data_IF_744735028006
#
_entry.id   IF_744735028006
#
_cell.length_a   1.000
_cell.length_b   1.000
_cell.length_c   1.000
_cell.angle_alpha   90.00
_cell.angle_beta   90.00
_cell.angle_gamma   90.00
#
_symmetry.space_group_name_H-M   'P 1'
#
loop_
_entity.id
_entity.type
_entity.pdbx_description
1 polymer ?
#
# COMPACT_ATOMS: atom_id res chain seq x y z
N UNK A 1 7.96 3.28 13.90
CA UNK A 1 7.26 4.61 14.13
C UNK A 1 7.10 3.90 15.67
N UNK A 2 7.43 4.94 16.30
CA UNK A 2 7.33 5.54 17.79
C UNK A 2 6.58 6.66 18.40
N UNK A 3 5.35 5.98 19.14
CA UNK A 3 4.65 7.27 20.37
C UNK A 3 3.96 8.20 19.14
N UNK A 4 3.64 7.89 17.76
CA UNK A 4 2.60 8.63 16.51
C UNK A 4 1.86 9.06 16.71
N UNK A 5 1.27 10.23 17.67
CA UNK A 5 -0.07 11.11 17.30
C UNK A 5 -0.23 12.04 16.53
N UNK A 6 -1.48 12.16 15.38
CA UNK A 6 -1.83 13.15 15.00
C UNK A 6 -3.50 13.45 15.91
N UNK A 7 -3.59 14.87 15.87
CA UNK A 7 -4.55 15.49 16.27
C UNK A 7 -4.58 16.80 15.21
N UNK A 8 -6.00 16.97 14.56
CA UNK A 8 -6.77 17.70 13.76
C UNK A 8 -6.98 18.73 14.85
N UNK A 9 -7.35 20.34 13.43
CA UNK A 9 -7.61 21.43 14.29
C UNK A 9 -9.12 21.47 14.40
N UNK A 10 -9.95 20.34 14.32
CA UNK A 10 -11.48 19.96 14.80
C UNK A 10 -11.37 19.27 16.60
N UNK A 11 -10.27 19.23 17.05
CA UNK A 11 -9.95 18.86 17.83
C UNK A 11 -9.88 16.67 17.85
N UNK A 12 -10.20 16.38 16.50
CA UNK A 12 -10.21 14.85 16.23
C UNK A 12 -8.63 14.03 16.34
N UNK A 13 -8.69 13.35 17.33
CA UNK A 13 -7.42 12.36 17.56
C UNK A 13 -7.60 11.55 16.00
N UNK A 14 -6.88 11.49 15.72
CA UNK A 14 -6.42 10.19 14.02
C UNK A 14 -5.70 9.21 14.52
N UNK A 15 -4.99 9.68 15.20
CA UNK A 15 -3.70 8.80 15.42
C UNK A 15 -3.51 8.65 17.43
N UNK A 16 -3.59 7.30 17.82
CA UNK A 16 -3.14 8.38 19.72
C UNK A 16 -2.39 7.29 19.71
N UNK A 17 -1.20 7.40 19.95
CA UNK A 17 0.32 6.97 20.68
C UNK A 17 0.44 5.40 19.93
N UNK A 18 0.88 5.48 18.56
CA UNK A 18 1.26 4.40 17.76
C UNK A 18 2.22 4.24 18.04
N UNK A 19 2.95 3.49 18.15
CA UNK A 19 4.23 2.67 17.61
C UNK A 19 3.98 1.23 17.02
N UNK A 20 5.04 0.79 16.10
CA UNK A 20 4.99 -0.55 15.81
C UNK A 20 6.48 -0.27 14.51
N UNK A 21 6.94 -1.86 14.34
CA UNK A 21 8.21 -1.30 13.55
C UNK A 21 8.28 -3.09 12.32
N UNK A 22 8.62 -2.53 11.30
CA UNK A 22 8.61 -3.60 10.23
C UNK A 22 9.86 -3.68 9.50
N UNK A 23 10.12 -4.49 9.78
CA UNK A 23 11.38 -4.90 9.06
C UNK A 23 12.04 -5.12 7.59
N UNK A 24 13.13 -4.75 7.51
CA UNK A 24 13.69 -4.49 6.06
C UNK A 24 13.30 -6.08 5.18
N UNK A 25 12.16 -5.96 3.67
CA UNK A 25 12.31 -6.66 3.40
C UNK A 25 10.89 -8.06 4.09
N UNK A 26 10.32 -7.10 4.83
CA UNK A 26 8.73 -7.95 5.27
C UNK A 26 7.83 -7.28 4.50
N UNK A 27 6.99 -8.23 4.28
CA UNK A 27 5.49 -7.67 3.62
C UNK A 27 4.22 -7.89 4.88
N UNK A 28 4.10 -6.43 5.40
CA UNK A 28 3.28 -6.14 6.24
C UNK A 28 2.04 -5.63 5.99
N UNK A 29 0.84 -5.99 7.17
CA UNK A 29 -0.54 -5.90 6.58
C UNK A 29 -0.83 -4.65 8.28
N UNK A 30 -1.67 -4.11 7.54
CA UNK A 30 -2.08 -2.71 8.31
C UNK A 30 -3.90 -2.60 8.18
N UNK A 31 -4.13 -3.69 9.36
CA UNK A 31 -5.54 -3.89 8.82
C UNK A 31 -6.30 -3.24 9.98
N UNK A 32 -7.45 -2.49 9.03
CA UNK A 32 -8.59 -1.93 10.21
C UNK A 32 -9.83 -0.97 9.67
N UNK A 33 -10.90 -0.35 9.78
CA UNK A 33 -11.84 -0.09 9.05
C UNK A 33 -12.00 0.94 9.06
N UNK A 34 -12.37 1.77 7.99
CA UNK A 34 -12.31 3.32 7.11
C UNK A 34 -12.61 4.11 8.60
N UNK A 35 -11.87 5.26 8.22
CA UNK A 35 -11.39 6.16 9.65
C UNK A 35 -10.36 5.59 10.48
N UNK A 36 -10.22 4.36 10.20
CA UNK A 36 -9.53 3.62 11.88
C UNK A 36 -7.89 4.52 12.14
N UNK A 37 -7.40 5.39 10.58
CA UNK A 37 -5.89 6.20 11.15
C UNK A 37 -5.04 5.94 10.01
N UNK A 38 -5.59 5.42 8.81
CA UNK A 38 -4.17 4.29 7.78
C UNK A 38 -4.21 5.24 7.24
N UNK A 39 -5.13 6.00 5.92
CA UNK A 39 -4.63 6.82 5.83
C UNK A 39 -3.67 8.22 5.96
N UNK A 40 -4.30 8.50 7.52
CA UNK A 40 -3.99 9.60 7.99
C UNK A 40 -2.21 9.18 8.22
N UNK A 41 -1.68 7.91 8.75
CA UNK A 41 -0.40 7.34 8.90
C UNK A 41 0.40 7.57 7.73
N UNK A 42 0.09 7.20 6.43
CA UNK A 42 0.29 7.25 5.26
C UNK A 42 0.92 8.70 4.88
N UNK A 43 -0.51 9.12 5.52
CA UNK A 43 -0.28 10.85 5.17
C UNK A 43 1.46 11.37 5.32
N UNK A 44 1.80 10.62 7.05
CA UNK A 44 2.09 11.11 7.81
C UNK A 44 3.77 10.83 7.46
N UNK A 45 4.12 9.71 7.40
CA UNK A 45 4.87 8.63 6.25
C UNK A 45 5.83 9.77 4.96
N UNK A 46 4.40 10.12 4.05
CA UNK A 46 4.82 10.20 2.93
C UNK A 46 4.80 11.88 3.11
N UNK A 47 4.89 12.47 4.33
CA UNK A 47 5.11 13.95 4.51
C UNK A 47 3.71 15.07 3.92
N UNK A 48 2.44 14.14 3.42
CA UNK A 48 1.80 15.10 3.31
C UNK A 48 0.90 15.40 4.08
N UNK A 49 0.79 15.06 5.45
CA UNK A 49 0.38 15.09 6.77
C UNK A 49 1.47 15.23 8.06
N UNK A 50 1.71 17.04 8.43
CA UNK A 50 2.21 17.14 10.01
C UNK A 50 2.04 16.50 10.92
N UNK A 51 2.56 15.15 11.22
CA UNK A 51 2.26 14.71 12.90
C UNK A 51 2.11 15.46 13.98
N UNK A 52 1.27 15.67 15.05
CA UNK A 52 1.40 16.56 16.22
C UNK A 52 2.68 16.07 17.33
N UNK A 53 2.80 14.59 17.16
CA UNK A 53 4.07 14.07 18.07
C UNK A 53 4.33 12.77 17.42
N UNK A 54 5.86 12.12 18.05
CA UNK A 54 6.26 10.90 18.09
C UNK A 54 7.40 11.42 17.14
N UNK A 55 7.63 9.93 16.84
CA UNK A 55 8.86 10.03 15.70
C UNK A 55 8.76 8.05 14.78
N UNK A 56 8.91 9.29 13.35
CA UNK A 56 9.12 8.24 11.92
C UNK A 56 10.51 8.08 11.83
N UNK A 57 10.80 7.36 11.59
CA UNK A 57 11.88 6.12 11.03
C UNK A 57 11.82 5.27 9.54
N UNK A 58 12.27 6.05 8.31
CA UNK A 58 12.19 4.73 7.42
C UNK A 58 13.73 4.99 6.79
N UNK A 59 13.97 3.23 6.91
CA UNK A 59 15.54 2.93 6.77
C UNK A 59 16.36 3.57 7.48
N UNK A 60 16.08 3.80 8.91
CA UNK A 60 17.50 4.21 9.72
C UNK A 60 17.27 6.09 9.30
N UNK A 61 15.92 7.07 8.99
CA UNK A 61 16.22 7.91 8.11
C UNK A 61 15.34 8.42 9.03
N UNK A 62 14.96 9.42 9.81
CA UNK A 62 14.23 10.37 10.82
C UNK A 62 13.55 11.26 9.42
N UNK A 63 12.38 11.26 9.13
CA UNK A 63 11.46 11.90 8.09
C UNK A 63 11.21 13.59 8.39
N UNK A 64 11.68 13.91 10.04
CA UNK A 64 11.83 15.43 10.10
C UNK A 64 12.62 15.83 9.53
N UNK A 65 14.42 15.35 10.17
CA UNK A 65 15.61 15.79 9.63
C UNK A 65 16.57 15.60 8.32
N UNK A 66 15.66 14.17 7.64
CA UNK A 66 16.13 13.75 6.22
C UNK A 66 14.90 13.32 5.46
N UNK A 67 13.85 14.09 5.44
CA UNK A 67 12.96 13.99 4.31
C UNK A 67 13.03 13.42 3.09
N UNK A 68 14.15 14.96 2.83
CA UNK A 68 14.29 14.36 1.18
C UNK A 68 15.17 12.95 0.98
N UNK A 69 15.68 12.94 1.54
CA UNK A 69 16.72 11.46 1.30
C UNK A 69 15.41 10.15 1.94
N UNK A 70 14.43 10.29 3.05
CA UNK A 70 13.31 9.14 2.93
C UNK A 70 12.96 8.88 2.16
N UNK A 71 12.00 10.28 1.70
CA UNK A 71 11.23 10.19 0.47
C UNK A 71 11.46 9.93 -0.87
N UNK A 72 12.77 9.86 -1.46
CA UNK A 72 13.62 8.93 -2.31
C UNK A 72 13.69 7.27 -2.12
N UNK A 73 13.70 7.02 -0.99
CA UNK A 73 13.22 5.47 -0.83
C UNK A 73 12.40 5.11 -0.76
N UNK A 74 10.83 5.39 -1.18
CA UNK A 74 9.60 5.21 -1.04
C UNK A 74 8.79 5.28 -2.01
N UNK A 75 7.98 3.97 -3.10
CA UNK A 75 6.48 4.10 -3.90
C UNK A 75 5.69 4.71 -2.94
N UNK A 76 4.89 4.99 -3.05
CA UNK A 76 3.19 4.89 -2.85
C UNK A 76 2.15 4.82 -3.73
N UNK A 77 1.23 3.94 -3.67
CA UNK A 77 0.13 3.47 -4.32
C UNK A 77 -1.05 4.55 -3.48
N UNK A 78 -1.38 5.54 -3.71
CA UNK A 78 -2.60 6.07 -2.93
C UNK A 78 -4.21 5.45 -3.16
N UNK A 79 -5.51 5.25 -2.96
CA UNK A 79 -6.25 4.87 -2.99
C UNK A 79 -6.83 5.64 -4.37
N UNK A 80 -6.96 6.91 -4.46
CA UNK A 80 -7.37 7.43 -5.36
C UNK A 80 -6.54 7.93 -6.68
N UNK A 81 -6.56 7.95 -8.18
CA UNK A 81 -5.98 7.83 -9.37
C UNK A 81 -5.22 9.44 -8.75
N UNK A 82 -3.95 9.43 -8.81
CA UNK A 82 -3.13 10.40 -8.29
C UNK A 82 -2.25 10.59 -9.58
N UNK A 83 -2.51 10.88 -10.94
CA UNK A 83 -1.51 11.21 -11.74
C UNK A 83 -2.44 12.03 -12.92
N UNK A 84 -1.49 12.41 -13.82
CA UNK A 84 -2.12 13.57 -15.08
C UNK A 84 -2.80 12.59 -16.28
N UNK A 85 -4.21 12.41 -15.80
CA UNK A 85 -4.75 11.84 -17.06
C UNK A 85 -5.09 12.17 -18.18
N UNK A 86 -4.13 13.18 -18.68
CA UNK A 86 -4.05 13.83 -20.08
C UNK A 86 -2.98 13.54 -20.51
N UNK A 87 -1.92 12.88 -19.56
CA UNK A 87 -0.72 12.51 -20.23
C UNK A 87 -0.59 10.92 -20.92
N UNK A 88 0.41 11.17 -21.62
CA UNK A 88 0.27 9.37 -21.99
C UNK A 88 0.67 8.35 -20.85
N UNK A 89 0.77 7.27 -20.33
CA UNK A 89 1.20 6.28 -19.82
C UNK A 89 2.35 6.66 -19.66
N UNK A 90 3.11 6.09 -20.75
CA UNK A 90 5.03 6.75 -20.90
C UNK A 90 5.27 7.74 -19.92
N UNK A 91 4.64 9.24 -20.40
CA UNK A 91 5.06 10.16 -20.13
C UNK A 91 4.82 9.89 -18.22
N UNK A 92 3.67 9.58 -17.86
CA UNK A 92 3.45 9.73 -16.47
C UNK A 92 4.49 9.10 -15.85
N UNK A 93 5.15 8.01 -15.95
CA UNK A 93 6.03 7.18 -15.67
C UNK A 93 7.61 8.08 -15.74
N UNK A 94 7.80 8.48 -16.66
CA UNK A 94 8.35 9.27 -16.97
C UNK A 94 8.89 10.06 -16.16
N UNK A 95 8.22 11.05 -16.08
CA UNK A 95 7.92 12.51 -15.33
C UNK A 95 8.16 12.11 -13.60
N UNK A 96 7.51 10.74 -13.26
CA UNK A 96 7.48 10.55 -11.63
C UNK A 96 9.15 10.16 -12.05
N UNK A 97 9.89 9.21 -12.35
CA UNK A 97 11.40 8.91 -12.76
C UNK A 97 11.85 10.64 -12.51
N UNK A 98 11.92 11.12 -13.39
CA UNK A 98 12.66 12.29 -13.71
C UNK A 98 12.30 13.52 -12.20
N UNK A 99 11.43 13.02 -11.43
CA UNK A 99 11.04 14.07 -10.04
C UNK A 99 12.35 13.51 -9.23
N UNK A 100 12.56 11.75 -9.36
CA UNK A 100 13.37 11.26 -8.49
C UNK A 100 14.83 11.55 -8.91
N UNK A 101 15.50 12.33 -9.70
CA UNK A 101 16.42 12.56 -10.61
C UNK A 101 17.09 11.59 -11.25
N UNK A 102 16.47 10.47 -12.09
CA UNK A 102 16.95 9.44 -12.22
C UNK A 102 18.12 9.25 -13.72
N UNK A 103 18.72 8.72 -13.98
CA UNK A 103 19.51 8.75 -15.48
C UNK A 103 18.51 8.50 -16.60
N UNK A 104 18.71 8.87 -17.53
CA UNK A 104 18.06 8.78 -18.11
C UNK A 104 17.80 6.66 -18.68
N UNK A 105 19.04 6.27 -19.22
CA UNK A 105 19.14 5.17 -19.35
C UNK A 105 17.89 4.29 -18.35
N UNK A 106 18.02 4.72 -17.40
CA UNK A 106 17.58 3.53 -16.29
C UNK A 106 15.97 4.35 -16.56
N UNK A 107 15.49 5.63 -16.57
CA UNK A 107 14.17 5.56 -16.72
C UNK A 107 13.66 5.02 -18.04
N UNK A 108 14.38 4.20 -19.07
CA UNK A 108 13.77 4.03 -20.01
C UNK A 108 13.41 2.38 -19.87
N UNK A 109 14.66 2.09 -19.28
CA UNK A 109 14.56 0.55 -19.15
C UNK A 109 13.57 0.01 -17.56
N UNK A 110 13.62 1.03 -16.82
CA UNK A 110 12.54 0.70 -15.66
C UNK A 110 10.68 1.01 -16.28
N UNK A 111 10.86 2.24 -17.27
CA UNK A 111 9.32 2.29 -17.89
C UNK A 111 9.10 1.38 -18.66
N UNK A 112 10.11 0.59 -19.78
CA UNK A 112 9.61 -0.42 -20.06
C UNK A 112 9.19 -1.39 -19.35
N UNK A 113 10.21 -1.91 -18.33
CA UNK A 113 9.86 -3.47 -17.59
C UNK A 113 8.95 -3.01 -17.12
N UNK A 114 8.31 -2.46 -16.21
CA UNK A 114 6.77 -2.00 -15.19
C UNK A 114 5.74 -2.19 -15.93
N UNK A 115 5.87 -1.02 -17.06
CA UNK A 115 4.62 -1.18 -18.18
C UNK A 115 4.26 -2.28 -18.83
N UNK A 116 5.69 -3.54 -19.07
CA UNK A 116 5.52 -4.76 -19.72
C UNK A 116 4.59 -5.64 -18.51
N UNK A 117 5.55 -5.60 -17.29
CA UNK A 117 5.15 -6.70 -16.18
C UNK A 117 3.87 -6.35 -15.89
N UNK A 118 3.19 -5.12 -15.88
CA UNK A 118 1.65 -4.79 -15.82
C UNK A 118 1.38 -5.16 -16.77
N UNK A 119 1.08 -5.53 -17.98
CA UNK A 119 0.28 -5.14 -19.28
C UNK A 119 -0.18 -4.11 -19.51
N UNK A 120 0.78 -2.79 -19.69
CA UNK A 120 0.49 -1.35 -19.85
C UNK A 120 1.24 -1.10 -21.46
N UNK A 121 1.93 -1.83 -22.01
CA UNK A 121 3.07 -1.74 -22.70
C UNK A 121 2.39 -1.12 -24.15
N UNK A 122 1.71 -2.18 -24.34
CA UNK A 122 0.34 -1.62 -25.88
C UNK A 122 -0.43 -0.57 -25.36
N UNK A 123 -0.47 -0.07 -24.31
CA UNK A 123 -1.32 1.43 -24.20
C UNK A 123 -0.25 2.50 -23.46
N UNK A 124 1.10 2.15 -23.89
CA UNK A 124 1.93 3.20 -23.36
C UNK A 124 1.79 4.71 -23.42
N UNK A 125 1.45 4.88 -25.30
CA UNK A 125 1.02 6.07 -25.78
C UNK A 125 -0.27 6.72 -25.86
N UNK A 126 -1.34 6.13 -24.86
CA UNK A 126 -2.75 6.43 -24.76
C UNK A 126 -2.87 7.45 -23.91
N UNK A 127 -3.68 8.16 -23.47
CA UNK A 127 -4.26 8.85 -22.28
C UNK A 127 -4.54 8.62 -21.51
N UNK A 128 -4.06 8.49 -20.08
CA UNK A 128 -4.25 7.80 -18.72
C UNK A 128 -5.72 7.68 -18.26
N UNK A 129 -6.58 9.22 -18.93
CA UNK A 129 -8.23 8.90 -19.15
C UNK A 129 -8.70 7.85 -19.55
N UNK A 130 -8.31 6.92 -20.71
CA UNK A 130 -8.55 6.40 -21.67
C UNK A 130 -8.55 5.16 -21.13
N UNK A 131 -7.63 4.53 -19.98
CA UNK A 131 -7.72 3.62 -19.23
C UNK A 131 -9.03 2.91 -18.48
N UNK A 132 -9.00 1.48 -18.81
CA UNK A 132 -9.84 1.07 -17.52
C UNK A 132 -9.55 1.37 -16.13
N UNK A 133 -10.60 1.13 -15.26
CA UNK A 133 -9.86 1.18 -13.66
C UNK A 133 -9.15 0.75 -12.81
N UNK A 134 -9.31 -1.00 -13.43
CA UNK A 134 -7.75 -2.23 -13.45
C UNK A 134 -6.71 -1.31 -13.83
N UNK A 135 -7.18 -0.84 -15.06
CA UNK A 135 -5.35 0.09 -16.06
C UNK A 135 -5.08 0.65 -15.16
N UNK A 136 -5.64 1.79 -14.35
CA UNK A 136 -5.36 3.03 -13.84
C UNK A 136 -4.86 2.35 -12.60
N UNK A 137 -5.01 1.53 -11.76
CA UNK A 137 -4.41 0.86 -10.64
C UNK A 137 -3.36 0.32 -11.12
N UNK A 138 -3.33 -0.63 -12.02
CA UNK A 138 -1.65 -1.03 -12.27
C UNK A 138 -0.99 0.03 -12.82
N UNK A 139 -1.38 1.14 -13.39
CA UNK A 139 -0.46 2.25 -13.79
C UNK A 139 0.07 3.36 -12.62
N UNK A 140 -0.74 2.99 -11.71
CA UNK A 140 -0.37 3.53 -10.24
C UNK A 140 0.88 2.81 -9.60
N UNK A 141 0.81 1.67 -9.39
CA UNK A 141 1.63 0.27 -8.95
C UNK A 141 3.16 0.50 -10.04
N UNK A 142 3.41 0.66 -11.41
CA UNK A 142 4.02 1.04 -12.03
C UNK A 142 5.11 2.37 -11.52
N UNK A 143 3.51 3.07 -11.69
CA UNK A 143 4.15 4.90 -11.23
C UNK A 143 5.06 5.01 -9.71
N UNK A 144 4.60 4.21 -8.93
CA UNK A 144 4.98 4.26 -7.54
C UNK A 144 6.55 3.58 -7.56
N UNK A 145 6.64 2.12 -8.53
CA UNK A 145 8.01 1.75 -8.41
C UNK A 145 8.81 2.17 -9.39
N UNK A 146 8.49 2.59 -10.47
CA UNK A 146 9.24 3.35 -11.22
C UNK A 146 11.02 3.60 -11.08
N UNK A 147 10.97 4.01 -9.46
CA UNK A 147 11.74 4.83 -9.04
C UNK A 147 12.90 3.43 -8.16
N UNK A 148 12.56 2.46 -8.55
CA UNK A 148 12.44 1.24 -7.61
C UNK A 148 13.09 1.25 -6.36
N UNK A 149 12.10 1.84 -5.25
CA UNK A 149 12.07 2.22 -3.76
C UNK A 149 12.44 1.07 -3.14
N UNK A 150 13.24 1.48 -1.69
CA UNK A 150 12.95 0.42 -0.94
C UNK A 150 12.14 0.07 -0.19
N UNK A 151 11.13 0.77 0.15
CA UNK A 151 9.94 0.86 0.92
C UNK A 151 8.67 0.73 -0.21
N UNK A 152 7.68 0.06 -0.61
CA UNK A 152 6.75 0.38 -1.04
C UNK A 152 4.90 0.23 -0.27
N UNK A 153 4.70 0.87 0.02
CA UNK A 153 3.38 1.64 0.45
C UNK A 153 2.07 1.45 -0.17
N UNK A 154 1.32 0.60 0.15
CA UNK A 154 -0.01 0.39 -1.25
C UNK A 154 -1.20 0.80 -0.31
N UNK A 155 -1.89 1.54 -0.20
CA UNK A 155 -3.12 2.12 0.57
C UNK A 155 -4.24 1.53 -0.50
N UNK A 156 -4.87 0.56 0.00
CA UNK A 156 -6.08 -0.33 -0.43
C UNK A 156 -6.33 -1.07 -1.78
N UNK A 157 -4.88 -1.50 -2.23
CA UNK A 157 -4.50 -1.42 -3.71
C UNK A 157 -5.38 -2.11 -4.61
N UNK A 158 -6.31 -3.34 -4.10
CA UNK A 158 -7.31 -3.84 -4.48
C UNK A 158 -8.62 -3.38 -4.33
N UNK A 159 -8.92 -2.69 -3.79
CA UNK A 159 -10.10 -1.84 -3.19
C UNK A 159 -10.90 -1.79 -5.29
N UNK A 160 -12.02 -2.10 -5.40
CA UNK A 160 -12.70 -1.86 -6.32
C UNK A 160 -12.11 -2.74 -7.54
N UNK A 161 -11.20 -3.47 -7.25
CA UNK A 161 -10.59 -4.54 -8.76
C UNK A 161 -11.10 -5.99 -8.80
N UNK A 162 -11.50 -6.48 -10.14
CA UNK A 162 -12.14 -7.83 -9.88
C UNK A 162 -10.90 -9.09 -9.79
N UNK A 163 -11.45 -10.12 -9.48
CA UNK A 163 -10.93 -10.86 -8.46
C UNK A 163 -9.55 -11.32 -9.57
N UNK A 164 -9.63 -11.65 -11.22
CA UNK A 164 -8.38 -11.85 -11.73
C UNK A 164 -7.45 -10.71 -11.72
N UNK A 165 -7.44 -9.87 -12.10
CA UNK A 165 -6.13 -8.44 -11.63
C UNK A 165 -6.43 -8.39 -10.45
N UNK A 166 -6.75 -8.91 -9.57
CA UNK A 166 -6.29 -8.81 -8.06
C UNK A 166 -5.32 -10.01 -7.85
N UNK A 167 -5.48 -11.31 -8.64
CA UNK A 167 -4.57 -11.90 -8.12
C UNK A 167 -3.17 -11.56 -9.33
N UNK A 168 -3.28 -11.30 -10.16
CA UNK A 168 -2.06 -11.02 -11.04
C UNK A 168 -1.27 -9.89 -10.31
N UNK A 169 -2.02 -8.85 -9.90
CA UNK A 169 -1.69 -7.81 -8.79
C UNK A 169 -0.65 -8.35 -7.45
N UNK A 170 -1.61 -9.47 -6.85
CA UNK A 170 -0.83 -10.15 -5.59
C UNK A 170 0.42 -10.84 -5.97
N UNK A 171 0.47 -11.63 -7.25
CA UNK A 171 1.96 -12.22 -7.64
C UNK A 171 2.59 -10.83 -8.05
N UNK A 172 2.47 -10.20 -8.36
CA UNK A 172 3.56 -9.13 -8.70
C UNK A 172 4.29 -8.75 -7.99
N UNK A 173 3.36 -8.12 -6.52
CA UNK A 173 3.65 -7.91 -5.47
C UNK A 173 4.66 -8.85 -4.58
N UNK A 174 3.68 -10.27 -4.56
CA UNK A 174 5.04 -11.04 -4.02
C UNK A 174 6.61 -11.42 -4.75
N UNK A 175 6.50 -11.08 -5.94
CA UNK A 175 7.80 -11.09 -7.11
C UNK A 175 8.78 -9.78 -6.73
N UNK A 176 8.05 -8.87 -6.28
CA UNK A 176 9.10 -7.29 -5.70
C UNK A 176 9.58 -7.38 -4.91
N UNK A 177 8.00 -8.08 -3.37
CA UNK A 177 8.84 -8.05 -2.46
C UNK A 177 9.77 -9.83 -1.87
N UNK A 178 9.85 -10.55 -3.03
CA UNK A 178 10.72 -11.46 -2.98
C UNK A 178 12.39 -10.79 -3.62
N UNK A 179 12.07 -10.11 -4.33
CA UNK A 179 13.61 -8.95 -4.35
C UNK A 179 14.08 -8.27 -3.29
N UNK A 180 13.49 -8.39 -2.13
CA UNK A 180 13.55 -7.24 -1.25
C UNK A 180 13.55 -5.86 -0.70
N UNK A 181 12.29 -5.66 -1.68
CA UNK A 181 11.67 -4.85 -1.12
C UNK A 181 10.98 -4.19 -0.33
N UNK A 182 10.83 -3.58 0.88
CA UNK A 182 9.84 -3.66 2.28
C UNK A 182 8.12 -3.63 1.46
N UNK A 183 7.71 -4.13 1.86
CA UNK A 183 6.31 -3.18 1.68
C UNK A 183 5.16 -3.56 3.00
N UNK A 184 4.30 -2.56 2.47
CA UNK A 184 2.92 -2.07 3.54
C UNK A 184 2.24 -2.38 2.76
N UNK A 185 1.23 -2.73 3.05
CA UNK A 185 -0.29 -3.14 2.63
C UNK A 185 -1.69 -2.37 3.48
N UNK A 186 -1.99 -1.21 3.33
CA UNK A 186 -3.27 -1.00 4.25
C UNK A 186 -4.49 -1.72 3.78
N UNK A 187 -5.50 -2.44 3.87
CA UNK A 187 -6.46 -3.03 3.80
C UNK A 187 -7.70 -3.14 4.79
N UNK A 188 -9.14 -3.38 4.40
CA UNK A 188 -9.91 -4.07 5.16
C UNK A 188 -10.05 -5.61 5.24
N UNK A 189 -9.24 -5.99 4.09
CA UNK A 189 -10.04 -7.01 4.06
C UNK A 189 -9.24 -8.40 4.55
N UNK A 190 -9.29 -9.46 5.22
CA UNK A 190 -8.40 -10.00 6.08
C UNK A 190 -7.69 -10.95 5.24
N UNK A 191 -8.26 -11.54 4.30
CA UNK A 191 -7.88 -12.37 2.72
C UNK A 191 -6.45 -11.70 2.42
N UNK A 192 -6.86 -10.50 2.18
CA UNK A 192 -5.62 -9.76 1.17
C UNK A 192 -4.50 -10.08 2.11
N UNK A 193 -4.06 -9.53 3.59
CA UNK A 193 -3.58 -9.61 4.21
C UNK A 193 -3.04 -10.92 4.53
N UNK A 194 -3.65 -11.86 4.68
CA UNK A 194 -3.61 -13.61 4.69
C UNK A 194 -2.30 -13.94 3.64
N UNK A 195 -2.77 -13.92 2.84
CA UNK A 195 -2.66 -14.35 1.66
C UNK A 195 -0.56 -13.98 1.48
N UNK A 196 -1.08 -12.21 1.50
CA UNK A 196 0.46 -11.27 1.19
C UNK A 196 1.57 -11.36 1.88
N UNK A 197 0.62 -11.09 3.91
CA UNK A 197 1.54 -10.69 4.65
C UNK A 197 2.48 -11.45 5.54
N UNK A 198 3.49 -11.29 6.16
CA UNK A 198 3.71 -12.11 7.58
C UNK A 198 3.65 -11.35 8.58
N UNK A 199 3.33 -10.82 8.79
CA UNK A 199 3.16 -9.70 10.02
C UNK A 199 1.81 -9.11 9.73
N UNK A 200 1.11 -8.69 10.48
CA UNK A 200 0.00 -7.57 10.77
C UNK A 200 -0.27 -6.96 12.36
N UNK A 201 -0.29 -5.29 12.15
CA UNK A 201 -1.30 -4.28 13.26
C UNK A 201 -2.44 -4.27 12.68
N UNK A 202 -3.27 -4.43 13.16
CA UNK A 202 -5.14 -4.11 14.07
C UNK A 202 -4.64 -2.66 14.07
N UNK A 203 -5.27 -1.70 13.09
CA UNK A 203 -5.66 -0.19 13.75
C UNK A 203 -7.18 0.03 14.15
N UNK A 204 -7.85 0.07 14.86
CA UNK A 204 -9.43 1.24 15.52
C UNK A 204 -8.54 2.45 15.68
N UNK A 205 -9.65 2.97 15.76
CA UNK A 205 -9.78 3.66 16.54
C UNK A 205 -8.32 4.78 16.49
N UNK A 206 -7.46 4.95 15.53
CA UNK A 206 -6.38 5.43 16.09
C UNK A 206 -5.24 4.85 16.65
N UNK A 207 -5.55 3.97 16.91
CA UNK A 207 -5.07 2.86 18.20
C UNK A 207 -4.22 1.53 17.40
N UNK A 208 -2.93 1.29 17.91
CA UNK A 208 -2.98 -0.02 17.09
C UNK A 208 -3.44 -1.21 18.60
N UNK A 209 -4.45 -2.00 18.09
CA UNK A 209 -4.73 -2.86 19.32
C UNK A 209 -4.57 -4.26 19.39
N UNK A 210 -3.48 -4.81 18.16
CA UNK A 210 -2.96 -5.94 17.92
C UNK A 210 -1.47 -5.83 17.00
N UNK A 211 -0.46 -6.45 17.53
CA UNK A 211 1.04 -6.56 16.67
C UNK A 211 1.48 -7.74 16.46
N UNK A 212 0.78 -8.70 15.80
CA UNK A 212 1.68 -10.10 15.96
C UNK A 212 2.47 -10.56 14.68
N UNK A 213 2.21 -11.61 13.93
CA UNK A 213 2.77 -12.50 13.00
C UNK A 213 1.45 -12.93 12.47
N UNK A 214 0.92 -13.19 11.36
CA UNK A 214 -0.20 -13.39 10.71
C UNK A 214 -0.54 -15.13 10.94
N UNK A 215 0.13 -15.87 10.95
CA UNK A 215 0.14 -17.08 11.79
C UNK A 215 -0.34 -17.34 13.04
N UNK A 216 0.08 -16.96 14.40
CA UNK A 216 -0.50 -16.45 15.60
C UNK A 216 -1.54 -15.66 15.93
N UNK A 217 -1.69 -14.48 14.41
CA UNK A 217 -3.25 -14.10 14.68
C UNK A 217 -4.60 -14.57 14.13
N UNK A 218 -4.19 -15.44 12.69
CA UNK A 218 -5.13 -16.60 12.28
C UNK A 218 -5.68 -17.40 13.60
N UNK A 219 -5.02 -17.90 14.27
CA UNK A 219 -4.62 -19.09 15.24
C UNK A 219 -6.13 -18.31 16.39
N UNK A 220 -5.94 -17.20 16.78
CA UNK A 220 -6.75 -16.41 17.53
C UNK A 220 -8.17 -16.34 17.35
N UNK A 221 -8.25 -16.14 16.02
CA UNK A 221 -9.46 -16.02 15.18
C UNK A 221 -9.89 -17.06 15.10
N UNK A 222 -9.81 -18.49 15.18
CA UNK A 222 -10.72 -19.22 14.95
C UNK A 222 -11.98 -19.56 15.74
N UNK A 223 -12.54 -18.72 14.90
CA UNK A 223 -14.03 -19.30 14.88
C UNK A 223 -14.39 -20.42 13.89
N UNK A 224 -14.83 -21.42 13.89
CA UNK A 224 -14.99 -22.26 13.29
C UNK A 224 -16.50 -22.21 12.31
N UNK A 225 -17.05 -21.72 11.79
CA UNK A 225 -18.64 -21.35 11.20
C UNK A 225 -18.79 -22.98 10.74
N UNK A 226 -19.60 -23.40 11.47
CA UNK A 226 -20.28 -24.67 10.61
C UNK A 226 -22.17 -23.86 10.14
N UNK A 227 -21.72 -24.07 8.99
CA UNK A 227 -22.79 -23.83 8.52
C UNK A 227 -24.24 -25.20 8.42
N UNK A 228 -25.08 -25.27 9.01
CA UNK A 228 -25.85 -25.95 8.89
C UNK A 228 -26.94 -26.23 8.27
N UNK A 229 -27.09 -26.63 7.15
CA UNK A 229 -28.50 -27.26 6.13
C UNK A 229 -29.40 -28.05 6.66
N UNK A 230 -30.30 -26.87 7.35
CA UNK A 230 -31.69 -27.72 8.38
C UNK A 230 -32.89 -27.79 6.77
N UNK A 231 -32.58 -29.87 6.63
CA UNK A 231 -34.07 -29.90 5.90
C UNK A 231 -35.09 -29.98 7.06
N UNK A 232 -35.72 -28.98 6.35
CA UNK A 232 -37.23 -29.19 7.32
C UNK A 232 -37.97 -30.50 6.74
N UNK A 233 -38.11 -31.34 7.53
CA UNK A 233 -38.75 -32.45 8.01
C UNK A 233 -40.39 -31.56 7.78
N UNK A 234 -40.86 -31.51 6.45
CA UNK A 234 -42.40 -31.32 6.24
C UNK A 234 -42.96 -32.97 7.05
N UNK A 235 -43.28 -32.50 8.58
CA UNK A 235 -44.66 -33.19 8.98
C UNK A 235 -46.37 -33.51 8.10
N UNK A 236 -46.55 -34.10 7.32
CA UNK A 236 -47.89 -34.72 7.17
C UNK A 236 -48.64 -34.32 8.36
#
# INVERSE_FOLDING_TARGET
IKNLTKIYDNNLVALDDISFEVEQGDFYALLGPNGAGKSTMIGIISSLVNKSSGKVNILGLDIDTHHSEAKKKIGIVGQEVNFNQFETVHNILLHQAGFFGMPFSEIKNNCEFYLKRLDLWDKRNEQGRNLSGGMKRRLMVAKALVNSPDLLILDEPTAGVDTELRKSLWEFLIEINKKGTTIILTTHYLEEAERLCKNISIIDRGKIVRNSDMNSFLREIEIETFVFDLKEKTSK
#
